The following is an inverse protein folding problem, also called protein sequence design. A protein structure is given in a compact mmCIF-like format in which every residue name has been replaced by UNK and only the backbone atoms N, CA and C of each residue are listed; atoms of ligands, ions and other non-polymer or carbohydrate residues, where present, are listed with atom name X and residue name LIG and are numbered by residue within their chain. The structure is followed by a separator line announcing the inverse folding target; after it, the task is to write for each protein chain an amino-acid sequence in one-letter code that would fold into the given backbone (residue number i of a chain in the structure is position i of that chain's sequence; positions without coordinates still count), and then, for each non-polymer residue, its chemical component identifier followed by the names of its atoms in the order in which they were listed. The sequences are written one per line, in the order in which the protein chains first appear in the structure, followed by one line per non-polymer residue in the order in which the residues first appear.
data_IF_224731110882
#
_entry.id   IF_224731110882
#
_cell.length_a   1.000
_cell.length_b   1.000
_cell.length_c   1.000
_cell.angle_alpha   90.00
_cell.angle_beta   90.00
_cell.angle_gamma   90.00
#
_symmetry.space_group_name_H-M   'P 1'
#
loop_
_entity.id
_entity.type
_entity.pdbx_description
1 polymer ?
#
# COMPACT_ATOMS: atom_id res chain seq x y z
N UNK A 1 17.33 73.15 -8.01
CA UNK A 1 16.14 72.65 -7.86
C UNK A 1 17.22 71.03 -7.80
N UNK A 2 16.04 70.06 -7.09
CA UNK A 2 15.68 68.55 -7.52
C UNK A 2 16.87 67.40 -7.60
N UNK A 3 17.25 67.17 -6.24
CA UNK A 3 16.91 65.88 -5.99
C UNK A 3 17.52 64.88 -6.14
N UNK A 4 18.90 64.68 -5.35
CA UNK A 4 19.51 62.89 -5.09
C UNK A 4 17.79 62.36 -4.81
N UNK A 5 17.99 61.08 -4.87
CA UNK A 5 17.45 59.70 -4.10
C UNK A 5 17.96 58.89 -4.80
N UNK A 6 18.76 58.03 -4.24
CA UNK A 6 19.12 56.23 -4.15
C UNK A 6 17.76 55.69 -5.32
N UNK A 7 18.12 54.97 -6.58
CA UNK A 7 17.39 53.78 -6.61
C UNK A 7 18.37 52.75 -6.12
N UNK A 8 18.30 52.27 -5.13
CA UNK A 8 18.00 50.82 -4.38
C UNK A 8 16.66 50.83 -4.12
N UNK A 9 16.22 50.08 -4.22
CA UNK A 9 14.96 49.03 -4.51
C UNK A 9 15.56 47.55 -5.30
N UNK A 10 15.80 47.09 -3.94
CA UNK A 10 15.22 46.05 -3.21
C UNK A 10 14.51 45.45 -4.24
N UNK A 11 15.50 44.21 -5.17
CA UNK A 11 14.77 42.77 -5.41
C UNK A 11 14.47 42.28 -4.56
N UNK A 12 13.31 41.75 -3.86
CA UNK A 12 12.56 41.32 -2.83
C UNK A 12 12.78 39.73 -3.49
N UNK A 13 13.53 39.11 -2.14
CA UNK A 13 13.75 37.74 -2.07
C UNK A 13 12.47 37.04 -2.35
N UNK A 14 12.24 36.73 -3.59
CA UNK A 14 10.84 35.87 -3.78
C UNK A 14 11.87 34.40 -3.71
N UNK A 15 12.31 33.90 -3.06
CA UNK A 15 12.31 32.32 -2.55
C UNK A 15 11.02 32.25 -3.07
N UNK A 16 10.27 31.18 -3.77
CA UNK A 16 9.83 30.22 -4.22
C UNK A 16 9.91 29.54 -2.61
N UNK A 17 9.58 29.61 -1.59
CA UNK A 17 8.81 28.58 -0.41
C UNK A 17 8.24 27.78 -1.75
N UNK A 18 8.72 26.57 -1.58
CA UNK A 18 8.45 25.13 -2.52
C UNK A 18 8.31 24.63 -1.17
N UNK A 19 6.98 24.76 -0.34
CA UNK A 19 6.92 24.02 0.75
C UNK A 19 6.99 22.61 0.18
N UNK A 20 7.88 21.53 0.32
CA UNK A 20 8.21 20.12 0.19
C UNK A 20 6.66 19.96 0.35
N UNK A 21 5.50 19.75 -0.10
CA UNK A 21 4.10 19.19 0.01
C UNK A 21 4.68 17.72 0.66
N UNK A 22 4.25 17.52 1.89
CA UNK A 22 4.41 16.25 2.87
C UNK A 22 3.79 15.27 2.04
N UNK A 23 3.82 15.24 0.69
CA UNK A 23 3.26 13.30 0.35
C UNK A 23 3.01 12.70 1.69
N UNK A 24 2.15 12.45 2.66
CA UNK A 24 1.87 11.55 3.16
C UNK A 24 2.29 10.18 1.68
N UNK A 25 3.33 9.69 1.89
CA UNK A 25 3.69 8.31 1.07
C UNK A 25 2.90 7.82 1.31
N UNK A 26 1.97 7.37 -0.15
CA UNK A 26 0.56 6.42 -0.17
C UNK A 26 1.22 5.07 -0.11
N UNK A 27 0.29 4.24 0.76
CA UNK A 27 0.95 2.91 0.82
C UNK A 27 0.01 2.50 -0.52
N UNK A 28 0.93 1.66 -0.97
CA UNK A 28 0.59 0.47 -1.87
C UNK A 28 0.51 -0.68 -1.51
N UNK A 29 -0.84 -1.74 -1.47
CA UNK A 29 -0.24 -2.85 -1.08
C UNK A 29 -1.11 -3.98 -2.48
N UNK A 30 -0.31 -4.68 -2.58
CA UNK A 30 -1.02 -6.26 -3.52
C UNK A 30 -0.69 -7.05 -2.88
N UNK A 31 -1.74 -8.26 -3.44
CA UNK A 31 -1.49 -9.60 -2.79
C UNK A 31 -2.30 -10.38 -4.36
N UNK A 32 -1.71 -11.67 -4.00
CA UNK A 32 -2.10 -12.33 -5.78
C UNK A 32 -1.88 -13.81 -5.03
N UNK A 33 -2.86 -14.39 -4.68
CA UNK A 33 -3.40 -15.57 -5.04
C UNK A 33 -3.74 -16.55 -6.25
N UNK A 34 -3.74 -17.17 -6.79
CA UNK A 34 -4.09 -17.64 -7.94
C UNK A 34 -3.69 -19.04 -8.43
N UNK A 35 -4.52 -20.29 -9.12
CA UNK A 35 -4.11 -21.75 -9.78
C UNK A 35 -5.09 -21.55 -10.68
N UNK A 36 -5.12 -22.81 -11.44
CA UNK A 36 -5.99 -22.64 -12.54
C UNK A 36 -7.60 -22.47 -12.28
N UNK A 37 -8.03 -22.83 -10.99
CA UNK A 37 -9.11 -23.08 -10.49
C UNK A 37 -9.84 -21.56 -9.74
N UNK A 38 -9.06 -21.31 -8.86
CA UNK A 38 -8.77 -19.81 -7.95
C UNK A 38 -8.23 -18.87 -8.01
N UNK A 39 -8.96 -17.60 -8.36
CA UNK A 39 -7.92 -16.38 -8.64
C UNK A 39 -8.72 -15.73 -7.30
N UNK A 40 -7.80 -14.96 -6.46
CA UNK A 40 -8.01 -13.79 -5.24
C UNK A 40 -6.65 -12.79 -5.66
N UNK A 41 -6.96 -11.76 -6.24
CA UNK A 41 -6.44 -10.41 -6.40
C UNK A 41 -6.91 -8.99 -5.63
N UNK A 42 -5.62 -8.80 -4.45
CA UNK A 42 -6.33 -7.66 -4.18
C UNK A 42 -5.03 -6.58 -4.27
N UNK A 43 -5.71 -5.67 -4.48
CA UNK A 43 -5.06 -3.90 -4.90
C UNK A 43 -5.45 -3.04 -4.64
N UNK A 44 -4.79 -2.38 -3.29
CA UNK A 44 -4.52 -1.00 -2.90
C UNK A 44 -3.55 -0.18 -3.13
N UNK A 45 -4.07 1.04 -3.96
CA UNK A 45 -3.37 2.06 -4.29
C UNK A 45 -4.19 3.15 -4.69
N UNK A 46 -3.26 4.69 -4.34
CA UNK A 46 -4.28 5.64 -3.95
C UNK A 46 -5.11 5.94 -3.30
N UNK A 47 -5.46 5.43 -2.49
CA UNK A 47 -6.95 4.91 -1.74
C UNK A 47 -7.72 4.24 -2.45
N UNK A 48 -7.27 3.87 -3.69
CA UNK A 48 -8.35 3.04 -4.72
C UNK A 48 -8.32 1.62 -4.33
N UNK A 49 -9.16 0.40 -3.29
CA UNK A 49 -9.15 -0.51 -3.21
C UNK A 49 -9.77 -1.32 -3.74
N UNK A 50 -9.42 -1.92 -5.16
CA UNK A 50 -10.29 -3.34 -5.69
C UNK A 50 -9.82 -4.92 -5.44
N UNK A 51 -10.69 -5.31 -5.32
CA UNK A 51 -10.54 -7.01 -4.66
C UNK A 51 -11.13 -7.84 -6.18
N UNK A 52 -10.78 -8.85 -6.59
CA UNK A 52 -11.01 -9.43 -7.80
C UNK A 52 -10.93 -11.07 -7.10
N UNK A 53 -12.39 -11.56 -6.93
CA UNK A 53 -12.32 -12.98 -6.38
C UNK A 53 -12.61 -13.70 -7.61
N UNK A 54 -12.47 -14.76 -8.16
CA UNK A 54 -12.69 -15.69 -9.60
C UNK A 54 -13.53 -14.80 -10.52
N UNK A 55 -12.80 -13.77 -10.63
CA UNK A 55 -13.84 -12.75 -12.08
C UNK A 55 -14.77 -12.00 -11.56
N UNK A 56 -15.14 -11.89 -10.10
CA UNK A 56 -16.05 -10.90 -9.26
C UNK A 56 -14.71 -10.30 -8.73
N UNK A 57 -15.26 -8.52 -9.22
CA UNK A 57 -14.31 -7.20 -9.30
C UNK A 57 -14.81 -6.47 -7.86
N UNK A 58 -14.66 -6.04 -7.05
CA UNK A 58 -15.23 -5.32 -6.52
C UNK A 58 -14.28 -3.92 -5.90
N UNK A 59 -14.88 -2.49 -6.15
CA UNK A 59 -13.73 -1.35 -6.29
C UNK A 59 -14.42 -0.33 -5.57
N UNK A 60 -13.80 0.10 -4.41
CA UNK A 60 -14.14 1.34 -3.47
C UNK A 60 -12.75 2.46 -3.10
N UNK A 61 -12.86 3.95 -3.55
CA UNK A 61 -12.46 5.18 -3.23
C UNK A 61 -12.51 4.90 -1.93
N UNK A 62 -11.51 4.66 -0.68
CA UNK A 62 -11.45 4.58 0.73
C UNK A 62 -11.72 6.57 0.84
N UNK A 63 -12.57 6.54 1.99
CA UNK A 63 -12.79 7.77 2.52
C UNK A 63 -11.22 7.99 3.66
N UNK A 64 -11.05 9.35 3.86
CA UNK A 64 -9.72 9.46 4.66
C UNK A 64 -9.99 8.62 6.26
N UNK A 65 -10.90 8.71 7.02
CA UNK A 65 -11.11 7.54 7.85
C UNK A 65 -10.94 6.22 7.65
N UNK A 66 -11.76 5.62 6.47
CA UNK A 66 -10.92 4.07 5.99
C UNK A 66 -9.67 4.02 6.18
N UNK A 67 -9.04 4.76 5.52
CA UNK A 67 -7.59 5.15 4.50
C UNK A 67 -6.47 5.25 5.82
N UNK A 68 -6.61 5.99 6.84
CA UNK A 68 -5.80 6.56 8.11
C UNK A 68 -6.24 5.05 9.08
N UNK A 69 -7.08 4.16 9.45
CA UNK A 69 -7.14 3.44 9.81
C UNK A 69 -6.55 1.86 9.46
N UNK A 70 -5.87 1.67 7.61
CA UNK A 70 -4.69 0.95 7.09
C UNK A 70 -3.84 1.18 7.23
N UNK A 71 -3.42 2.61 6.69
CA UNK A 71 -1.81 3.45 7.70
C UNK A 71 -1.64 3.13 8.88
N UNK A 72 -2.25 3.18 9.95
CA UNK A 72 -2.02 2.90 10.78
C UNK A 72 -1.84 1.17 11.60
N UNK A 73 -2.96 0.49 10.95
CA UNK A 73 -2.77 -0.88 10.84
C UNK A 73 -1.74 -1.44 9.81
N UNK A 74 -1.18 -1.15 9.45
CA UNK A 74 0.30 -1.01 8.55
C UNK A 74 1.12 -0.82 9.26
N UNK A 75 1.58 0.60 9.82
CA UNK A 75 2.36 0.97 10.27
C UNK A 75 2.87 0.19 11.71
N UNK A 76 2.10 -0.69 12.22
CA UNK A 76 2.05 -1.65 13.30
C UNK A 76 2.35 -2.91 12.92
N UNK A 77 2.36 -3.30 11.84
CA UNK A 77 3.24 -4.41 11.64
C UNK A 77 4.73 -4.41 11.10
N UNK A 78 5.43 -5.35 12.36
CA UNK A 78 6.64 -5.64 11.94
C UNK A 78 6.90 -6.45 10.79
N UNK A 79 7.02 -6.29 9.62
CA UNK A 79 7.33 -6.42 8.48
C UNK A 79 8.71 -7.37 8.49
N UNK A 80 9.63 -7.07 9.47
CA UNK A 80 11.16 -7.70 9.35
C UNK A 80 10.78 -8.73 10.08
N UNK A 81 10.02 -9.17 11.19
CA UNK A 81 9.93 -10.26 11.58
C UNK A 81 8.68 -11.47 10.76
N UNK A 82 8.59 -11.27 9.83
CA UNK A 82 7.45 -11.86 8.88
C UNK A 82 8.59 -12.76 8.20
N UNK A 83 8.13 -14.09 7.80
CA UNK A 83 8.90 -15.08 7.40
C UNK A 83 8.05 -15.95 6.01
N UNK A 84 8.35 -16.27 5.05
CA UNK A 84 7.59 -16.53 3.84
C UNK A 84 7.64 -17.86 4.53
N UNK A 85 6.43 -18.41 4.07
CA UNK A 85 5.48 -20.22 4.76
C UNK A 85 5.16 -21.19 3.37
N UNK A 86 5.78 -20.83 2.51
CA UNK A 86 5.43 -21.55 1.00
C UNK A 86 6.79 -22.61 1.39
N UNK A 87 6.13 -23.72 0.58
CA UNK A 87 6.94 -25.14 0.87
C UNK A 87 7.02 -25.40 -0.75
N UNK A 88 8.35 -25.20 -1.56
CA UNK A 88 8.57 -25.83 -3.03
C UNK A 88 7.78 -27.56 -2.80
N UNK A 89 8.07 -28.06 -2.00
CA UNK A 89 7.67 -29.56 -2.71
C UNK A 89 5.57 -29.69 -2.45
N UNK A 90 5.00 -28.82 -1.51
CA UNK A 90 3.56 -28.74 -1.64
C UNK A 90 3.47 -27.99 -2.79
N UNK A 91 4.17 -27.08 -3.37
CA UNK A 91 3.72 -26.55 -4.69
C UNK A 91 3.63 -27.23 -5.74
N UNK A 92 4.74 -28.38 -5.56
CA UNK A 92 5.42 -28.97 -6.91
C UNK A 92 3.88 -30.35 -6.69
N UNK A 93 3.30 -29.94 -5.93
CA UNK A 93 1.97 -31.38 -5.99
C UNK A 93 0.68 -30.75 -5.80
N UNK A 94 0.47 -29.40 -6.24
CA UNK A 94 -0.69 -28.50 -6.36
C UNK A 94 -1.18 -28.55 -5.00
N UNK A 95 -0.54 -28.88 -3.80
CA UNK A 95 -1.21 -29.29 -2.89
C UNK A 95 -1.79 -27.81 -2.15
N UNK A 96 -0.74 -26.85 -2.59
CA UNK A 96 -0.99 -25.35 -1.54
C UNK A 96 -1.30 -24.10 -3.09
N UNK A 97 -1.95 -22.85 -2.66
CA UNK A 97 -1.97 -21.65 -3.14
C UNK A 97 -1.12 -20.81 -2.89
N UNK A 98 -0.33 -20.22 -3.90
CA UNK A 98 0.81 -19.40 -3.31
C UNK A 98 0.20 -18.20 -3.62
N UNK A 99 0.01 -17.54 -2.63
CA UNK A 99 0.02 -15.64 -2.53
C UNK A 99 1.15 -14.91 -2.29
N UNK A 100 1.15 -13.87 -3.13
CA UNK A 100 2.61 -13.05 -3.32
C UNK A 100 1.76 -11.88 -2.65
N UNK A 101 2.32 -11.45 -1.62
CA UNK A 101 2.14 -10.37 -1.02
C UNK A 101 3.17 -9.30 -1.37
N UNK A 102 2.76 -8.12 -1.55
CA UNK A 102 3.73 -6.86 -1.72
C UNK A 102 3.65 -5.62 -0.76
N UNK A 103 4.12 -4.72 -0.75
CA UNK A 103 3.75 -3.76 0.49
C UNK A 103 4.80 -2.54 -0.09
N UNK A 104 4.60 -1.33 -0.28
CA UNK A 104 5.41 0.18 -0.50
C UNK A 104 5.08 0.68 0.80
N UNK A 105 5.56 0.84 1.69
CA UNK A 105 5.40 1.45 2.69
C UNK A 105 6.49 2.57 3.09
N UNK A 106 6.39 3.91 2.88
CA UNK A 106 6.92 5.18 3.33
C UNK A 106 8.48 4.85 3.18
N UNK A 107 8.58 4.46 1.53
CA UNK A 107 9.98 4.14 0.75
C UNK A 107 10.50 2.60 1.13
N UNK A 108 10.00 2.00 2.10
CA UNK A 108 10.20 0.46 1.83
C UNK A 108 9.06 -0.38 1.61
N UNK A 109 9.81 -1.36 0.47
CA UNK A 109 9.33 -2.15 0.31
C UNK A 109 9.60 -3.69 0.83
N UNK A 110 8.74 -4.38 1.18
CA UNK A 110 8.72 -5.87 1.71
C UNK A 110 7.84 -6.92 0.41
N UNK A 111 8.39 -7.71 0.56
CA UNK A 111 7.72 -8.92 -0.72
C UNK A 111 7.87 -10.56 0.35
N UNK A 112 6.88 -10.84 0.11
CA UNK A 112 6.31 -12.66 0.92
C UNK A 112 5.82 -13.31 0.39
N UNK A 113 6.05 -14.68 0.31
CA UNK A 113 5.75 -15.75 -0.35
C UNK A 113 4.86 -16.38 0.80
N UNK A 114 3.83 -16.60 0.61
CA UNK A 114 2.85 -17.44 1.48
C UNK A 114 1.95 -18.25 0.94
N UNK A 115 1.99 -19.38 1.75
CA UNK A 115 0.52 -21.02 1.63
C UNK A 115 -0.52 -19.90 2.01
N UNK A 116 -1.47 -19.33 1.02
CA UNK A 116 -2.63 -18.19 0.68
C UNK A 116 -3.90 -19.00 2.13
N UNK A 117 -3.57 -20.55 2.19
CA UNK A 117 -4.99 -20.88 2.91
C UNK A 117 -3.86 -21.17 4.60
N UNK A 118 -2.89 -20.61 4.39
CA UNK A 118 -2.01 -20.63 5.89
C UNK A 118 -1.57 -19.40 5.85
N UNK A 119 -2.04 -18.15 6.09
CA UNK A 119 -1.46 -16.54 6.13
C UNK A 119 -0.81 -16.54 7.46
N UNK A 120 0.26 -15.72 7.75
CA UNK A 120 0.41 -15.34 8.92
C UNK A 120 -0.61 -14.25 9.58
N UNK A 121 -1.21 -14.48 11.07
CA UNK A 121 -1.99 -13.66 11.62
C UNK A 121 -2.12 -12.19 11.22
N UNK A 122 -0.96 -11.17 11.17
CA UNK A 122 -1.37 -10.43 10.66
C UNK A 122 -1.79 -9.49 9.57
N UNK A 123 -1.21 -10.48 8.69
CA UNK A 123 -1.23 -10.43 6.95
C UNK A 123 -3.15 -10.51 6.78
N UNK A 124 -3.32 -11.84 7.73
CA UNK A 124 -4.46 -12.43 7.01
C UNK A 124 -5.84 -11.16 8.03
N UNK A 125 -5.50 -10.43 9.18
CA UNK A 125 -5.96 -9.51 9.84
C UNK A 125 -6.30 -7.97 9.13
N UNK A 126 -5.29 -7.73 8.43
CA UNK A 126 -5.09 -7.13 7.68
C UNK A 126 -6.02 -6.60 5.99
N UNK A 127 -5.71 -8.41 5.54
CA UNK A 127 -6.68 -8.71 3.93
C UNK A 127 -7.93 -8.58 4.38
N UNK A 128 -8.33 -9.14 5.77
CA UNK A 128 -9.61 -9.24 6.41
C UNK A 128 -10.47 -7.55 6.26
N UNK A 129 -9.60 -6.86 6.94
CA UNK A 129 -9.91 -5.62 6.86
C UNK A 129 -10.04 -4.66 5.99
N UNK A 130 -9.57 -5.30 4.60
CA UNK A 130 -9.51 -4.23 3.49
C UNK A 130 -11.01 -5.10 2.66
N UNK A 131 -10.55 -6.14 2.56
CA UNK A 131 -12.26 -7.30 2.28
C UNK A 131 -13.19 -6.25 2.81
N UNK A 132 -13.32 -5.82 4.22
CA UNK A 132 -14.75 -5.92 5.04
C UNK A 132 -14.88 -4.59 4.71
N UNK A 133 -14.25 -3.58 3.95
CA UNK A 133 -14.85 -2.22 3.34
C UNK A 133 -15.68 -2.20 1.74
N UNK A 134 -15.38 -3.89 1.63
CA UNK A 134 -16.07 -3.81 -0.52
C UNK A 134 -17.08 -4.70 0.08
N UNK A 135 -17.90 -5.15 1.11
CA UNK A 135 -19.15 -5.85 1.90
C UNK A 135 -19.90 -5.11 1.91
#
# INVERSE_FOLDING_TARGET
MKFLILFSTLILMLSPSCKKQQTNKEIEINYTAQTRGFKYVLHLKNNVLKIDKNNVVKEIILNKSQYDNIDSLVNNINFIKIENNISIDDLAVDRVIKGVFTIDLKEKKYEFEFNHQKLPDTIQNLLNKLEKFLN
#
